data_IF_504408780468
#
_entry.id   IF_504408780468
#
_cell.length_a   1.000
_cell.length_b   1.000
_cell.length_c   1.000
_cell.angle_alpha   90.00
_cell.angle_beta   90.00
_cell.angle_gamma   90.00
#
_symmetry.space_group_name_H-M   'P 1'
#
loop_
_entity.id
_entity.type
_entity.pdbx_description
1 polymer ?
#
# COMPACT_ATOMS: atom_id res chain seq x y z
N UNK A 1 -18.02 13.25 -15.07
CA UNK A 1 -16.79 13.99 -15.55
C UNK A 1 -16.64 15.33 -15.43
N UNK A 2 -15.90 16.32 -15.16
CA UNK A 2 -15.64 17.48 -14.39
C UNK A 2 -15.83 18.75 -15.51
N UNK A 3 -15.21 18.26 -16.38
CA UNK A 3 -15.60 19.40 -17.81
C UNK A 3 -16.89 19.63 -17.66
N UNK A 4 -17.89 18.28 -17.93
CA UNK A 4 -19.23 18.17 -18.22
C UNK A 4 -19.79 18.89 -17.12
N UNK A 5 -19.47 18.42 -16.06
CA UNK A 5 -20.01 19.21 -14.92
C UNK A 5 -20.03 20.14 -14.61
N UNK A 6 -18.79 21.33 -15.15
CA UNK A 6 -18.88 22.89 -15.22
C UNK A 6 -19.87 23.48 -16.37
N UNK A 7 -19.62 22.51 -17.26
CA UNK A 7 -20.48 23.09 -19.00
C UNK A 7 -22.36 22.58 -17.98
N UNK A 8 -22.69 21.75 -17.37
CA UNK A 8 -24.31 22.17 -16.96
C UNK A 8 -24.40 22.96 -15.93
N UNK A 9 -23.75 23.35 -15.34
CA UNK A 9 -23.81 24.32 -14.21
C UNK A 9 -23.37 25.70 -14.95
N UNK A 10 -22.68 25.83 -15.98
CA UNK A 10 -22.74 27.01 -16.76
C UNK A 10 -23.77 27.25 -17.67
N UNK A 11 -24.51 26.42 -17.94
CA UNK A 11 -25.68 26.33 -18.73
C UNK A 11 -26.78 26.76 -17.69
N UNK A 12 -27.10 26.99 -16.25
CA UNK A 12 -28.28 27.36 -15.64
C UNK A 12 -28.29 28.52 -15.61
N UNK A 13 -29.67 28.97 -15.79
CA UNK A 13 -30.14 30.18 -15.99
C UNK A 13 -29.32 31.63 -14.72
N UNK A 14 -29.22 32.32 -15.08
CA UNK A 14 -28.50 33.75 -14.33
C UNK A 14 -27.17 33.07 -13.25
N UNK A 15 -26.94 32.38 -13.54
CA UNK A 15 -25.45 31.53 -12.92
C UNK A 15 -24.44 32.31 -13.22
N UNK A 16 -23.89 32.91 -12.22
CA UNK A 16 -22.84 33.75 -11.59
C UNK A 16 -22.28 33.97 -9.91
N UNK A 17 -21.54 33.28 -9.63
CA UNK A 17 -20.87 33.48 -8.46
C UNK A 17 -19.64 34.25 -7.92
N UNK A 18 -19.83 35.34 -8.71
CA UNK A 18 -18.32 36.58 -8.64
C UNK A 18 -18.83 38.07 -8.82
N UNK A 19 -18.73 38.88 -7.76
CA UNK A 19 -18.88 40.16 -7.93
C UNK A 19 -17.84 40.36 -9.45
N UNK A 20 -18.39 41.56 -9.67
CA UNK A 20 -17.46 42.63 -10.99
C UNK A 20 -16.16 42.23 -10.50
N UNK A 21 -15.44 42.99 -9.58
CA UNK A 21 -14.56 43.03 -8.77
C UNK A 21 -13.53 41.60 -9.09
N UNK A 22 -14.52 40.56 -8.65
CA UNK A 22 -13.80 39.25 -8.38
C UNK A 22 -14.06 38.95 -10.11
N UNK A 23 -14.93 39.51 -10.76
CA UNK A 23 -14.43 38.79 -12.16
C UNK A 23 -13.64 39.45 -13.17
N UNK A 24 -13.62 40.53 -12.39
CA UNK A 24 -11.91 41.38 -13.52
C UNK A 24 -11.06 40.96 -13.01
N UNK A 25 -10.46 40.42 -11.48
CA UNK A 25 -9.61 39.71 -11.37
C UNK A 25 -9.53 38.89 -12.10
N UNK A 26 -10.46 37.74 -11.89
CA UNK A 26 -10.16 36.45 -12.14
C UNK A 26 -9.70 36.68 -14.20
N UNK A 27 -10.34 37.82 -14.91
CA UNK A 27 -10.14 37.87 -16.26
C UNK A 27 -9.02 38.72 -16.74
N UNK A 28 -8.24 39.34 -15.44
CA UNK A 28 -6.52 39.66 -15.34
C UNK A 28 -6.12 38.69 -15.72
N UNK A 29 -6.43 37.69 -14.35
CA UNK A 29 -5.16 36.29 -14.42
C UNK A 29 -5.60 35.29 -15.53
N UNK A 30 -6.64 35.58 -15.93
CA UNK A 30 -6.47 34.73 -17.43
C UNK A 30 -6.04 34.93 -18.88
N UNK A 31 -5.89 37.02 -18.90
CA UNK A 31 -5.52 37.66 -20.04
C UNK A 31 -3.49 37.33 -19.61
N UNK A 32 -3.28 37.39 -18.42
CA UNK A 32 -1.91 37.28 -18.29
C UNK A 32 -1.56 35.76 -18.51
N UNK A 33 -2.20 34.77 -18.22
CA UNK A 33 -1.74 33.48 -18.57
C UNK A 33 -1.73 33.05 -20.30
N UNK A 34 -2.84 33.60 -20.91
CA UNK A 34 -3.18 33.58 -22.63
C UNK A 34 -1.80 34.71 -23.16
N UNK A 35 -1.42 35.79 -22.14
CA UNK A 35 0.30 36.59 -22.86
C UNK A 35 1.43 35.79 -22.32
N UNK A 36 1.37 34.71 -21.39
CA UNK A 36 2.83 34.51 -21.21
C UNK A 36 2.80 32.97 -21.61
N UNK A 37 1.83 32.51 -21.58
CA UNK A 37 1.49 30.71 -21.99
C UNK A 37 0.51 30.58 -22.90
N UNK A 38 0.17 31.12 -24.22
CA UNK A 38 -0.93 30.98 -25.03
C UNK A 38 -1.56 29.58 -24.87
N UNK A 39 -0.68 28.16 -25.13
CA UNK A 39 -0.76 27.19 -25.43
C UNK A 39 -1.28 26.48 -24.21
N UNK A 40 -1.06 27.00 -23.13
CA UNK A 40 -2.10 26.28 -21.65
C UNK A 40 -3.21 27.34 -21.31
N UNK A 41 -3.63 28.16 -22.48
CA UNK A 41 -5.05 28.44 -22.10
C UNK A 41 -6.41 27.38 -22.74
N UNK A 42 -7.82 27.51 -22.21
CA UNK A 42 -8.58 26.75 -22.35
C UNK A 42 -9.48 27.94 -22.64
N UNK A 43 -10.11 28.34 -24.19
CA UNK A 43 -10.60 29.58 -24.06
C UNK A 43 -12.19 28.90 -23.81
N UNK A 44 -12.36 27.71 -24.29
CA UNK A 44 -14.18 26.98 -23.87
C UNK A 44 -14.24 26.91 -21.98
N UNK A 45 -13.40 27.13 -22.01
CA UNK A 45 -13.15 26.76 -20.14
C UNK A 45 -13.32 28.56 -19.21
N UNK A 46 -13.11 29.44 -20.42
CA UNK A 46 -12.58 30.96 -19.77
C UNK A 46 -14.06 31.58 -19.32
N UNK A 47 -15.28 31.00 -19.43
CA UNK A 47 -16.23 31.93 -19.10
C UNK A 47 -16.77 31.42 -17.89
N UNK A 48 -16.83 30.24 -17.65
CA UNK A 48 -16.93 29.50 -16.50
C UNK A 48 -15.96 29.68 -15.42
N UNK A 49 -14.64 29.62 -15.56
CA UNK A 49 -13.41 30.48 -14.97
C UNK A 49 -13.97 32.22 -14.02
N UNK A 50 -13.76 32.77 -15.52
CA UNK A 50 -14.17 33.96 -14.94
C UNK A 50 -15.79 34.12 -13.80
N UNK A 51 -17.12 33.32 -13.84
CA UNK A 51 -17.67 33.15 -13.31
C UNK A 51 -17.83 32.50 -12.06
N UNK A 52 -16.25 31.95 -11.58
CA UNK A 52 -16.04 31.28 -10.26
C UNK A 52 -15.79 30.11 -10.04
N UNK A 53 -16.29 28.97 -11.47
CA UNK A 53 -15.92 28.01 -11.47
C UNK A 53 -14.81 27.45 -12.24
N UNK A 54 -14.53 26.14 -12.06
CA UNK A 54 -13.44 25.75 -12.45
C UNK A 54 -13.75 24.03 -12.76
N UNK A 55 -13.11 23.21 -13.78
CA UNK A 55 -12.92 21.99 -13.40
C UNK A 55 -11.24 21.43 -12.99
N UNK A 56 -11.10 20.33 -12.13
CA UNK A 56 -9.49 20.43 -11.92
C UNK A 56 -9.18 18.39 -11.93
N UNK A 57 -8.78 18.35 -13.08
CA UNK A 57 -8.04 16.95 -13.29
C UNK A 57 -6.56 16.82 -13.77
N UNK A 58 -6.62 15.59 -13.55
CA UNK A 58 -5.21 14.86 -14.19
C UNK A 58 -4.61 15.48 -15.92
N UNK A 59 -5.94 15.58 -16.59
CA UNK A 59 -5.67 15.44 -18.19
C UNK A 59 -5.58 16.89 -18.29
N UNK A 60 -5.43 18.06 -17.17
CA UNK A 60 -5.67 19.45 -17.45
C UNK A 60 -3.82 19.98 -17.71
N UNK A 61 -3.67 20.94 -18.55
CA UNK A 61 -2.27 21.73 -19.11
C UNK A 61 -2.13 21.91 -17.38
N UNK A 62 -0.55 22.32 -17.40
CA UNK A 62 -0.02 22.49 -16.10
C UNK A 62 0.01 24.15 -16.00
N UNK A 63 -0.23 24.46 -17.05
CA UNK A 63 -0.35 26.71 -16.42
C UNK A 63 -1.60 26.69 -16.44
N UNK A 64 -2.84 25.87 -16.82
CA UNK A 64 -4.15 26.16 -16.31
C UNK A 64 -4.14 26.13 -15.34
N UNK A 65 -3.71 24.48 -14.47
CA UNK A 65 -4.17 23.84 -13.26
C UNK A 65 -3.34 25.06 -12.22
N UNK A 66 -2.24 25.57 -12.82
CA UNK A 66 -2.03 26.39 -11.07
C UNK A 66 -2.60 27.72 -11.47
N UNK A 67 -2.92 28.10 -12.87
CA UNK A 67 -4.23 29.55 -12.83
C UNK A 67 -5.31 28.81 -11.50
N UNK A 68 -5.95 28.08 -12.08
CA UNK A 68 -7.08 27.41 -10.96
C UNK A 68 -6.54 27.48 -9.72
N UNK A 69 -5.75 26.65 -9.46
CA UNK A 69 -4.90 26.40 -7.70
C UNK A 69 -4.63 27.84 -7.05
N UNK A 70 -4.38 29.09 -7.90
CA UNK A 70 -3.93 30.10 -7.38
C UNK A 70 -5.10 31.08 -7.06
N UNK A 71 -6.03 30.64 -8.22
CA UNK A 71 -7.21 31.20 -8.12
C UNK A 71 -8.33 31.05 -6.77
N UNK A 72 -8.29 30.00 -6.40
CA UNK A 72 -8.89 29.08 -5.66
C UNK A 72 -8.80 29.45 -4.20
N UNK A 73 -6.72 29.35 -4.30
CA UNK A 73 -6.44 29.43 -2.92
C UNK A 73 -6.50 31.20 -2.45
N UNK A 74 -7.32 32.00 -3.49
CA UNK A 74 -7.31 33.09 -3.32
C UNK A 74 -8.70 33.51 -3.26
N UNK A 75 -9.55 32.99 -2.97
CA UNK A 75 -11.13 32.54 -3.07
C UNK A 75 -11.92 33.20 -3.70
N UNK A 76 -11.21 33.57 -5.09
CA UNK A 76 -11.62 33.95 -6.07
C UNK A 76 -12.75 32.89 -7.11
N UNK A 77 -12.25 31.69 -7.21
CA UNK A 77 -12.85 30.43 -7.15
C UNK A 77 -13.70 30.09 -5.82
N UNK A 78 -15.42 30.13 -6.56
CA UNK A 78 -16.05 29.47 -5.43
C UNK A 78 -16.64 27.92 -5.55
N UNK A 79 -16.57 27.34 -6.64
CA UNK A 79 -17.48 26.03 -7.07
C UNK A 79 -15.62 25.33 -7.74
N UNK A 80 -15.12 24.19 -7.59
CA UNK A 80 -14.26 23.17 -8.38
C UNK A 80 -14.90 22.03 -8.44
N UNK A 81 -14.81 21.76 -9.43
CA UNK A 81 -15.46 20.32 -9.83
C UNK A 81 -14.42 19.15 -9.99
N UNK A 82 -13.68 18.42 -9.41
CA UNK A 82 -12.27 17.45 -9.10
C UNK A 82 -12.69 16.04 -9.01
N UNK A 83 -11.51 15.26 -9.98
CA UNK A 83 -11.34 14.13 -9.64
C UNK A 83 -10.22 14.04 -8.30
N UNK A 84 -10.68 12.60 -7.86
CA UNK A 84 -10.06 11.94 -6.93
C UNK A 84 -8.69 12.34 -6.36
N UNK A 85 -7.85 12.78 -7.82
CA UNK A 85 -6.42 12.91 -6.97
C UNK A 85 -6.37 14.04 -6.70
N UNK A 86 -6.97 15.32 -6.76
CA UNK A 86 -7.00 16.16 -6.09
C UNK A 86 -6.81 16.39 -4.27
N UNK A 87 -7.60 15.45 -4.09
CA UNK A 87 -7.49 14.85 -2.32
C UNK A 87 -6.17 14.51 -1.91
N UNK A 88 -5.37 13.84 -2.76
CA UNK A 88 -4.14 13.46 -2.69
C UNK A 88 -3.15 13.91 -2.58
N UNK A 89 -3.01 15.34 -3.27
CA UNK A 89 -1.50 15.78 -3.61
C UNK A 89 -1.58 17.25 -3.83
N UNK A 90 -2.93 18.05 -3.21
CA UNK A 90 -3.16 19.59 -3.30
C UNK A 90 -3.23 20.30 -2.10
N UNK A 91 -2.44 21.44 -1.48
CA UNK A 91 -2.79 22.19 -0.31
C UNK A 91 -4.30 23.42 -0.86
N UNK A 92 -5.31 22.76 -0.99
CA UNK A 92 -7.01 23.64 -1.36
C UNK A 92 -7.65 23.32 -0.37
N UNK A 93 -7.61 23.42 0.44
CA UNK A 93 -8.74 23.22 1.91
C UNK A 93 -10.24 23.82 1.11
N UNK A 94 -11.69 23.69 1.21
CA UNK A 94 -13.11 24.39 0.88
C UNK A 94 -13.47 24.20 1.82
N UNK A 95 -14.68 25.30 2.37
CA UNK A 95 -15.75 25.28 3.41
C UNK A 95 -16.06 23.94 3.44
N UNK A 96 -16.80 23.35 2.12
CA UNK A 96 -17.98 22.16 1.85
C UNK A 96 -16.88 21.56 1.09
N UNK A 97 -16.94 20.15 0.95
CA UNK A 97 -16.70 19.24 -0.19
C UNK A 97 -18.06 18.22 -0.03
N UNK A 98 -18.28 18.11 -1.80
CA UNK A 98 -19.34 17.11 -2.05
C UNK A 98 -18.99 15.96 -2.85
N UNK A 99 -19.11 14.83 -2.44
CA UNK A 99 -18.87 13.33 -2.71
C UNK A 99 -19.95 13.21 -3.80
N UNK A 100 -20.08 13.42 -5.35
CA UNK A 100 -20.75 13.30 -5.78
C UNK A 100 -21.42 11.39 -6.27
N UNK A 101 -20.37 10.44 -5.86
CA UNK A 101 -20.26 9.39 -6.40
C UNK A 101 -19.44 8.79 -5.99
N UNK A 102 -20.10 7.35 -4.81
CA UNK A 102 -19.09 6.85 -3.60
C UNK A 102 -18.99 5.07 -4.12
N UNK A 103 -19.31 4.83 -5.69
CA UNK A 103 -18.84 3.87 -6.73
C UNK A 103 -18.00 4.15 -7.85
N UNK A 104 -17.23 3.21 -8.20
CA UNK A 104 -16.05 3.72 -9.38
C UNK A 104 -16.02 2.18 -9.72
N UNK A 105 -15.84 2.39 -11.31
CA UNK A 105 -16.00 1.44 -12.31
C UNK A 105 -13.69 0.96 -12.05
N UNK A 106 -13.43 -0.18 -11.91
CA UNK A 106 -12.16 -0.35 -11.88
C UNK A 106 -12.29 -1.31 -12.96
N UNK A 107 -11.63 -0.92 -14.09
CA UNK A 107 -11.51 -2.02 -15.22
C UNK A 107 -13.33 -2.84 -15.30
N UNK A 108 -13.32 -3.80 -15.48
CA UNK A 108 -14.88 -4.39 -15.57
C UNK A 108 -15.54 -4.52 -14.37
N UNK A 109 -15.01 -4.50 -12.94
CA UNK A 109 -16.07 -4.43 -12.13
C UNK A 109 -16.25 -3.04 -11.36
N UNK A 110 -17.27 -2.45 -10.99
CA UNK A 110 -17.68 -1.93 -10.03
C UNK A 110 -17.40 -2.19 -8.56
N UNK A 111 -16.71 -1.36 -8.01
CA UNK A 111 -16.24 -1.30 -6.83
C UNK A 111 -16.59 0.05 -5.80
N UNK A 112 -16.94 0.16 -4.70
CA UNK A 112 -17.02 1.08 -3.68
C UNK A 112 -15.66 1.35 -3.73
N UNK A 113 -15.54 3.30 -3.21
CA UNK A 113 -14.36 3.59 -2.74
C UNK A 113 -13.93 3.04 -1.64
N UNK A 114 -12.70 3.58 -1.38
CA UNK A 114 -12.10 3.11 -0.07
C UNK A 114 -12.27 4.03 1.34
N UNK A 115 -12.62 3.49 2.26
CA UNK A 115 -12.48 4.42 3.39
C UNK A 115 -11.43 5.69 3.15
N UNK A 116 -10.09 5.19 3.22
CA UNK A 116 -9.04 6.48 3.06
C UNK A 116 -9.22 7.44 1.93
N UNK A 117 -9.93 6.87 0.58
CA UNK A 117 -10.36 7.64 -0.47
C UNK A 117 -11.64 8.81 0.09
N UNK A 118 -12.37 8.27 0.63
CA UNK A 118 -13.74 9.04 1.42
C UNK A 118 -13.04 9.70 2.47
N UNK A 119 -12.51 10.04 3.37
CA UNK A 119 -11.76 10.43 4.34
C UNK A 119 -11.00 11.58 3.88
N UNK A 120 -9.87 11.04 2.91
CA UNK A 120 -9.56 12.21 1.64
C UNK A 120 -10.25 13.47 1.05
N UNK A 121 -10.83 12.69 0.63
CA UNK A 121 -11.81 13.76 -0.01
C UNK A 121 -12.67 14.65 0.94
N UNK A 122 -13.31 13.90 2.14
CA UNK A 122 -13.88 14.59 2.98
C UNK A 122 -12.78 15.44 3.89
N UNK A 123 -11.84 15.53 3.93
CA UNK A 123 -10.67 16.06 4.94
C UNK A 123 -10.05 17.31 4.43
N UNK A 124 -11.00 17.33 2.74
CA UNK A 124 -10.79 18.90 2.59
C UNK A 124 -11.81 19.95 2.61
N UNK A 125 -13.37 19.71 3.56
CA UNK A 125 -14.07 20.41 3.97
C UNK A 125 -13.34 21.10 5.68
N UNK A 126 -13.39 22.27 5.39
CA UNK A 126 -13.24 22.64 6.87
C UNK A 126 -11.71 23.51 6.61
N UNK A 127 -12.00 25.22 6.27
CA UNK A 127 -10.15 25.95 6.10
C UNK A 127 -10.13 26.54 8.01
N UNK A 128 -8.90 25.71 7.88
CA UNK A 128 -8.19 25.98 9.74
C UNK A 128 -8.07 27.76 9.65
N UNK A 129 -8.70 28.36 11.12
CA UNK A 129 -8.47 29.64 10.76
C UNK A 129 -9.73 30.33 10.50
N UNK A 130 -10.50 29.77 9.73
CA UNK A 130 -11.58 30.41 8.97
C UNK A 130 -13.19 30.28 9.35
N UNK A 131 -13.27 28.35 9.17
CA UNK A 131 -14.54 27.61 9.55
C UNK A 131 -14.11 26.91 10.39
N UNK A 132 -15.29 27.30 11.64
CA UNK A 132 -15.88 26.80 13.03
C UNK A 132 -15.64 24.52 12.47
N UNK A 133 -16.76 24.84 11.55
CA UNK A 133 -16.56 22.99 11.28
C UNK A 133 -16.86 22.88 9.71
N UNK A 134 -16.41 22.03 9.33
CA UNK A 134 -16.00 21.80 8.12
C UNK A 134 -17.12 20.96 7.22
N UNK A 135 -17.68 21.06 6.11
CA UNK A 135 -18.96 20.20 5.77
C UNK A 135 -18.75 19.36 4.91
N UNK A 136 -18.97 17.97 4.72
CA UNK A 136 -18.76 16.60 4.10
C UNK A 136 -20.02 16.32 3.58
N UNK A 137 -20.79 16.25 2.08
CA UNK A 137 -21.90 15.86 1.27
C UNK A 137 -21.97 14.92 0.53
N UNK A 138 -22.06 13.95 0.74
CA UNK A 138 -22.31 12.32 0.35
C UNK A 138 -23.86 12.56 -1.24
N UNK A 139 -23.70 12.88 -2.47
CA UNK A 139 -24.62 12.77 -2.84
C UNK A 139 -25.14 11.42 -3.07
N UNK A 140 -26.39 11.33 -3.43
CA UNK A 140 -26.95 10.02 -3.93
C UNK A 140 -26.98 9.79 -5.04
N UNK A 141 -26.80 8.77 -5.90
CA UNK A 141 -26.76 8.40 -6.98
C UNK A 141 -27.84 7.57 -7.09
N UNK A 142 -27.90 7.19 -8.50
CA UNK A 142 -28.97 6.15 -9.03
C UNK A 142 -28.63 4.41 -8.38
N UNK A 143 -27.09 4.47 -8.32
CA UNK A 143 -26.30 2.90 -7.69
C UNK A 143 -25.98 2.65 -6.48
N UNK A 144 -25.88 3.94 -5.66
CA UNK A 144 -24.83 4.30 -4.74
C UNK A 144 -25.46 5.58 -3.53
N UNK A 145 -25.46 5.58 -2.56
CA UNK A 145 -25.97 6.68 -1.47
C UNK A 145 -25.49 6.72 -0.44
N UNK A 146 -26.49 7.17 0.52
CA UNK A 146 -25.80 7.65 2.44
C UNK A 146 -25.81 5.85 2.76
N UNK A 147 -26.51 4.70 2.43
CA UNK A 147 -26.55 3.64 2.82
C UNK A 147 -24.73 2.67 2.89
N UNK A 148 -24.56 2.55 1.57
CA UNK A 148 -22.66 2.79 1.19
C UNK A 148 -21.71 3.56 1.25
N UNK A 149 -22.03 4.38 1.57
CA UNK A 149 -21.26 5.54 2.25
C UNK A 149 -21.32 5.59 3.62
N UNK A 150 -22.53 4.98 4.55
CA UNK A 150 -22.25 4.66 6.04
C UNK A 150 -21.31 3.35 5.93
N UNK A 151 -21.62 2.43 5.31
CA UNK A 151 -20.84 1.13 5.04
C UNK A 151 -19.40 1.07 4.79
N UNK A 152 -18.77 2.23 3.83
CA UNK A 152 -17.37 2.70 3.96
C UNK A 152 -16.90 3.13 4.83
N UNK A 153 -17.94 4.36 5.86
CA UNK A 153 -16.87 4.78 6.68
C UNK A 153 -17.23 4.05 7.91
N UNK A 154 -17.69 2.97 8.24
CA UNK A 154 -17.76 1.84 9.25
C UNK A 154 -16.64 0.36 8.92
N UNK A 155 -16.01 0.37 8.12
CA UNK A 155 -15.07 -0.18 8.05
C UNK A 155 -13.90 0.15 8.18
N UNK A 156 -14.18 1.53 8.62
CA UNK A 156 -12.53 2.11 9.20
C UNK A 156 -11.60 2.37 8.32
N UNK A 157 -9.85 2.85 8.70
CA UNK A 157 -9.34 2.98 7.74
C UNK A 157 -8.54 1.68 7.48
N UNK A 158 -8.61 1.68 5.68
CA UNK A 158 -7.19 0.58 5.24
C UNK A 158 -5.80 0.97 5.79
N UNK A 159 -4.98 -0.58 6.21
CA UNK A 159 -4.13 -0.24 6.84
C UNK A 159 -3.14 -0.60 5.52
N UNK A 160 -1.81 0.48 5.83
CA UNK A 160 -0.76 0.30 5.16
C UNK A 160 -0.23 -0.97 4.20
N UNK A 161 -0.52 -0.76 2.64
CA UNK A 161 -0.01 -1.88 2.43
C UNK A 161 1.83 -1.95 1.45
N UNK A 162 2.22 -2.97 1.66
CA UNK A 162 3.81 -2.70 0.68
C UNK A 162 3.45 -2.75 -0.61
N UNK A 163 3.63 -1.58 -1.50
CA UNK A 163 3.71 -1.72 -2.92
C UNK A 163 5.29 -2.11 -3.31
N UNK A 164 6.04 -2.48 -2.35
CA UNK A 164 7.25 -3.08 -2.92
C UNK A 164 7.56 -4.03 -3.80
N UNK A 165 7.64 -3.82 -5.18
CA UNK A 165 7.98 -4.62 -6.34
C UNK A 165 9.49 -5.07 -6.70
N UNK A 166 9.69 -6.28 -6.75
CA UNK A 166 11.48 -6.66 -7.09
C UNK A 166 10.61 -6.40 -8.96
N UNK A 167 11.55 -4.94 -9.47
CA UNK A 167 11.70 -5.32 -11.11
C UNK A 167 13.19 -5.17 -11.64
N UNK A 168 13.68 -5.93 -12.52
CA UNK A 168 14.42 -6.21 -13.28
C UNK A 168 15.89 -4.55 -12.59
N UNK A 169 14.91 -3.68 -13.42
CA UNK A 169 15.86 -2.35 -13.04
C UNK A 169 16.14 -1.84 -11.68
N UNK A 170 15.77 -2.21 -10.84
CA UNK A 170 15.83 -2.36 -9.32
C UNK A 170 17.05 -3.09 -8.88
N UNK A 171 16.97 -4.68 -9.10
CA UNK A 171 18.06 -5.50 -9.58
C UNK A 171 19.37 -4.91 -9.64
N UNK A 172 19.04 -4.56 -11.12
CA UNK A 172 20.21 -4.30 -11.81
C UNK A 172 21.01 -3.25 -11.22
N UNK A 173 20.21 -1.87 -10.70
CA UNK A 173 20.82 -0.75 -9.86
C UNK A 173 21.38 -1.80 -8.62
N UNK A 174 20.47 -2.36 -7.96
CA UNK A 174 21.25 -2.96 -6.85
C UNK A 174 22.55 -3.84 -7.10
N UNK A 175 22.86 -4.46 -7.78
CA UNK A 175 23.99 -5.36 -8.46
C UNK A 175 24.95 -4.66 -8.87
N UNK A 176 24.65 -3.03 -8.99
CA UNK A 176 25.50 -2.09 -9.91
C UNK A 176 26.45 -1.31 -8.93
N UNK A 177 25.73 -1.43 -7.30
CA UNK A 177 26.14 -0.36 -6.46
C UNK A 177 26.40 -0.84 -5.09
N UNK A 178 25.69 -2.16 -4.92
CA UNK A 178 26.14 -2.87 -3.82
C UNK A 178 26.15 -3.87 -3.73
N UNK A 179 27.17 -4.64 -2.82
CA UNK A 179 27.32 -5.95 -2.78
C UNK A 179 26.17 -7.25 -2.90
N UNK A 180 26.20 -8.59 -3.16
CA UNK A 180 24.97 -9.22 -3.09
C UNK A 180 24.46 -9.16 -1.40
N UNK A 181 24.96 -9.23 -0.94
CA UNK A 181 24.87 -9.32 0.80
C UNK A 181 24.14 -8.18 1.17
N UNK A 182 24.29 -6.98 0.68
CA UNK A 182 24.14 -5.80 1.02
C UNK A 182 22.62 -5.69 -0.25
N UNK A 183 22.09 -6.08 -0.57
CA UNK A 183 21.62 -6.05 -1.78
C UNK A 183 20.38 -6.83 -1.08
N UNK A 184 20.23 -7.75 -0.89
CA UNK A 184 19.88 -9.08 0.02
C UNK A 184 19.27 -8.36 1.30
N UNK A 185 19.91 -7.58 2.26
CA UNK A 185 19.78 -7.10 3.69
C UNK A 185 18.80 -5.50 3.01
N UNK A 186 19.03 -5.16 1.93
CA UNK A 186 18.05 -4.12 1.50
C UNK A 186 16.44 -4.38 0.85
N UNK A 187 16.43 -5.64 0.14
CA UNK A 187 15.15 -6.41 0.01
C UNK A 187 14.47 -6.64 1.66
N UNK A 188 15.27 -7.45 2.17
CA UNK A 188 15.01 -7.99 3.65
C UNK A 188 14.12 -6.81 4.47
N UNK A 189 14.58 -5.73 4.38
CA UNK A 189 14.32 -4.60 4.94
C UNK A 189 13.19 -3.62 4.50
N UNK A 190 13.05 -4.51 3.47
CA UNK A 190 11.35 -3.77 2.42
C UNK A 190 10.01 -3.86 3.36
N UNK A 191 9.53 -3.09 3.69
CA UNK A 191 7.58 -3.08 3.87
C UNK A 191 6.90 -4.33 4.15
N UNK A 192 7.15 -4.74 2.76
CA UNK A 192 6.31 -5.98 2.96
C UNK A 192 7.04 -7.34 3.78
N UNK A 193 8.33 -6.87 4.21
CA UNK A 193 8.97 -8.10 5.12
C UNK A 193 8.70 -7.88 6.38
N UNK A 194 8.54 -6.57 6.74
CA UNK A 194 8.17 -5.90 7.79
C UNK A 194 7.39 -6.50 8.22
N UNK A 195 5.75 -6.13 7.56
CA UNK A 195 4.63 -6.58 7.92
C UNK A 195 4.44 -7.94 7.71
N UNK A 196 4.55 -8.85 6.75
CA UNK A 196 4.67 -10.37 6.58
C UNK A 196 6.03 -10.71 8.09
N UNK A 197 6.53 -10.47 8.75
CA UNK A 197 7.71 -10.12 9.53
C UNK A 197 6.89 -10.45 10.75
N UNK A 198 6.23 -9.35 11.05
CA UNK A 198 5.87 -9.07 12.76
C UNK A 198 5.08 -9.74 13.29
N UNK A 199 4.65 -10.72 12.59
CA UNK A 199 4.05 -12.26 13.21
C UNK A 199 4.59 -12.79 13.86
N UNK A 200 5.84 -13.15 13.14
CA UNK A 200 6.79 -13.87 13.81
C UNK A 200 7.77 -13.21 14.62
N UNK A 201 8.10 -11.84 14.12
CA UNK A 201 8.66 -10.83 15.55
C UNK A 201 8.51 -11.09 16.57
N UNK A 202 7.29 -10.89 17.05
CA UNK A 202 6.11 -11.10 18.17
C UNK A 202 6.02 -12.37 18.91
N UNK A 203 6.44 -13.43 17.80
CA UNK A 203 6.03 -14.52 18.42
C UNK A 203 7.39 -14.91 19.21
N UNK A 204 8.55 -14.67 18.34
CA UNK A 204 10.09 -15.11 18.56
C UNK A 204 10.38 -14.15 19.98
N UNK A 205 10.10 -12.61 20.40
CA UNK A 205 9.93 -12.11 21.52
C UNK A 205 8.90 -13.08 22.78
N UNK A 206 7.59 -13.34 22.19
CA UNK A 206 7.19 -14.08 23.45
C UNK A 206 8.08 -15.69 23.96
N UNK A 207 8.56 -16.19 22.71
CA UNK A 207 9.71 -17.06 22.88
C UNK A 207 10.66 -16.81 24.11
N UNK A 208 11.59 -15.46 23.52
CA UNK A 208 12.35 -14.90 24.50
C UNK A 208 12.16 -14.38 25.61
N UNK A 209 11.09 -14.22 26.06
CA UNK A 209 10.29 -13.62 27.41
C UNK A 209 9.84 -14.80 28.35
N UNK A 210 9.60 -16.00 27.67
CA UNK A 210 9.58 -17.13 28.18
C UNK A 210 10.42 -17.89 28.43
N UNK A 211 11.23 -18.03 27.74
CA UNK A 211 12.43 -18.19 27.77
C UNK A 211 13.72 -17.81 29.10
N UNK A 212 13.61 -16.55 29.52
CA UNK A 212 14.08 -15.80 30.60
C UNK A 212 13.54 -15.89 31.57
N UNK A 213 12.06 -15.69 31.85
CA UNK A 213 10.84 -16.26 32.93
C UNK A 213 11.57 -17.56 33.40
N UNK A 214 11.75 -18.40 32.67
CA UNK A 214 12.26 -20.33 33.02
C UNK A 214 13.31 -20.24 33.79
N UNK A 215 14.35 -19.31 32.77
CA UNK A 215 15.75 -19.28 33.73
C UNK A 215 15.72 -18.37 34.62
N UNK A 216 15.18 -17.55 35.18
CA UNK A 216 14.87 -16.87 36.23
C UNK A 216 14.48 -17.75 37.24
N UNK A 217 13.54 -18.43 37.21
CA UNK A 217 12.74 -19.89 38.13
C UNK A 217 13.61 -20.77 38.33
N UNK A 218 14.53 -21.01 37.73
CA UNK A 218 15.33 -22.38 37.80
C UNK A 218 16.48 -22.08 38.08
N UNK A 219 17.02 -20.47 38.80
CA UNK A 219 17.90 -19.81 39.20
C UNK A 219 17.43 -19.89 40.62
N UNK A 220 15.75 -19.24 40.82
CA UNK A 220 15.62 -19.51 42.02
C UNK A 220 15.02 -20.69 42.93
N UNK A 221 14.74 -21.46 42.41
CA UNK A 221 14.54 -22.71 42.19
C UNK A 221 16.46 -23.83 43.28
N UNK A 222 17.22 -23.34 42.01
CA UNK A 222 18.58 -24.13 42.83
C UNK A 222 18.90 -22.98 43.89
N UNK A 223 19.11 -22.00 44.14
CA UNK A 223 18.99 -20.97 45.30
C UNK A 223 18.53 -21.31 46.30
N UNK A 224 17.76 -21.76 46.30
CA UNK A 224 15.94 -22.80 47.23
C UNK A 224 16.75 -23.77 47.94
N UNK A 225 17.17 -24.77 46.65
CA UNK A 225 17.60 -26.41 46.58
C UNK A 225 18.77 -26.21 47.70
N UNK A 226 19.51 -25.41 47.50
CA UNK A 226 20.95 -24.89 48.01
C UNK A 226 20.71 -24.59 49.49
N UNK A 227 20.20 -23.66 49.84
CA UNK A 227 19.35 -23.48 51.63
C UNK A 227 18.70 -24.20 52.24
N UNK A 228 17.91 -25.38 51.60
CA UNK A 228 17.77 -26.22 51.78
C UNK A 228 18.86 -27.36 52.34
N UNK A 229 19.88 -27.35 51.45
CA UNK A 229 20.96 -28.55 51.80
C UNK A 229 21.95 -27.76 52.77
N UNK A 230 22.19 -26.56 53.30
CA UNK A 230 22.83 -25.98 54.16
C UNK A 230 22.14 -25.87 55.46
N UNK A 231 20.81 -24.81 55.44
CA UNK A 231 20.29 -24.62 56.71
C UNK A 231 18.97 -25.90 57.05
N UNK A 232 18.52 -27.06 56.43
CA UNK A 232 17.65 -27.93 56.85
C UNK A 232 16.70 -27.03 56.72
N UNK A 233 16.28 -26.09 56.03
CA UNK A 233 14.85 -25.88 55.79
C UNK A 233 13.84 -26.52 54.92
N UNK A 234 12.55 -27.48 55.51
CA UNK A 234 12.18 -27.74 54.07
C UNK A 234 11.16 -26.78 53.09
N UNK A 235 11.62 -25.85 52.35
CA UNK A 235 11.11 -25.28 50.92
C UNK A 235 10.09 -26.06 50.47
N UNK A 236 8.83 -25.71 50.00
CA UNK A 236 8.10 -26.24 49.69
C UNK A 236 8.26 -26.00 48.06
N UNK A 237 9.46 -26.77 47.39
CA UNK A 237 9.55 -25.91 45.30
C UNK A 237 8.72 -26.71 44.67
N UNK A 238 7.43 -27.49 45.01
CA UNK A 238 6.51 -27.67 44.44
C UNK A 238 5.66 -26.76 43.35
N UNK A 239 5.34 -25.61 44.06
CA UNK A 239 4.96 -24.62 43.08
C UNK A 239 5.98 -23.96 42.20
N UNK A 240 6.77 -23.80 41.88
CA UNK A 240 8.21 -23.64 41.10
C UNK A 240 8.10 -24.47 40.15
N UNK A 241 8.56 -25.36 40.84
CA UNK A 241 8.45 -26.64 39.32
C UNK A 241 7.39 -26.62 38.37
N UNK A 242 5.86 -26.67 39.04
CA UNK A 242 5.31 -26.49 38.14
C UNK A 242 4.86 -25.38 37.58
N UNK A 243 4.97 -24.14 37.53
CA UNK A 243 5.08 -22.91 36.94
C UNK A 243 6.81 -22.89 36.06
N UNK A 244 7.37 -23.49 36.24
CA UNK A 244 8.67 -24.22 35.38
C UNK A 244 8.45 -25.12 34.13
N UNK A 245 7.61 -25.94 34.74
CA UNK A 245 6.80 -26.97 33.38
C UNK A 245 5.75 -26.42 32.38
N UNK A 246 5.03 -25.68 33.28
CA UNK A 246 3.89 -24.67 32.45
C UNK A 246 4.33 -23.64 31.34
N UNK A 247 5.60 -22.74 31.57
CA UNK A 247 6.46 -22.15 30.94
C UNK A 247 7.42 -23.04 29.83
N UNK A 248 7.91 -24.14 30.39
CA UNK A 248 8.43 -24.99 28.93
C UNK A 248 7.01 -25.38 28.19
N UNK A 249 5.97 -25.83 28.89
CA UNK A 249 4.96 -26.02 27.48
C UNK A 249 4.55 -25.30 26.90
N UNK A 250 4.27 -23.79 27.00
CA UNK A 250 4.44 -22.90 26.50
C UNK A 250 5.05 -22.11 25.72
N UNK A 251 6.35 -22.15 25.84
CA UNK A 251 7.43 -22.45 25.21
C UNK A 251 7.57 -23.18 23.78
N UNK A 252 6.69 -24.60 24.11
CA UNK A 252 6.71 -25.78 23.09
C UNK A 252 5.60 -25.53 22.29
N UNK A 253 4.94 -24.43 22.38
CA UNK A 253 3.41 -24.41 21.68
C UNK A 253 3.98 -23.29 21.06
N UNK A 254 4.26 -22.14 21.41
CA UNK A 254 4.89 -20.81 20.87
C UNK A 254 5.95 -21.08 19.65
N UNK A 255 6.92 -21.94 19.80
CA UNK A 255 7.61 -22.93 19.37
C UNK A 255 7.15 -23.08 17.88
N UNK A 256 6.30 -24.24 17.81
CA UNK A 256 5.07 -24.84 17.11
C UNK A 256 4.45 -23.73 16.46
N UNK A 257 3.91 -22.68 16.69
CA UNK A 257 3.09 -21.87 16.08
C UNK A 257 4.27 -20.98 15.44
N UNK A 258 4.94 -20.65 15.35
CA UNK A 258 5.98 -19.87 14.65
C UNK A 258 6.66 -20.67 13.39
N UNK A 259 6.78 -22.06 13.94
CA UNK A 259 6.99 -22.87 12.43
C UNK A 259 5.79 -22.98 11.46
N UNK A 260 4.59 -23.11 11.89
CA UNK A 260 3.52 -23.03 11.04
C UNK A 260 3.66 -21.26 10.64
N UNK A 261 3.71 -20.31 11.31
CA UNK A 261 3.74 -19.26 10.48
C UNK A 261 4.95 -18.88 9.68
N UNK A 262 5.74 -19.46 9.92
CA UNK A 262 7.02 -19.83 8.75
C UNK A 262 6.64 -20.08 7.69
N UNK A 263 6.09 -21.50 7.75
CA UNK A 263 5.38 -22.67 6.35
C UNK A 263 4.65 -21.41 5.76
N UNK A 264 3.69 -21.17 6.57
CA UNK A 264 2.54 -19.88 5.94
C UNK A 264 3.06 -18.71 5.12
N UNK A 265 4.05 -17.83 5.48
CA UNK A 265 4.71 -16.82 5.10
C UNK A 265 5.71 -17.60 3.77
N UNK A 266 5.85 -18.68 3.65
CA UNK A 266 6.88 -19.18 2.43
C UNK A 266 5.94 -19.51 1.41
N UNK A 267 4.60 -20.38 1.90
CA UNK A 267 3.73 -20.32 0.94
C UNK A 267 2.92 -19.01 0.17
N UNK A 268 2.77 -18.30 0.77
CA UNK A 268 2.49 -16.78 0.32
C UNK A 268 3.16 -16.51 -0.53
N UNK A 269 4.42 -16.20 -0.25
CA UNK A 269 6.08 -15.70 -0.87
C UNK A 269 5.74 -16.47 -1.97
N UNK A 270 5.62 -17.81 -2.58
CA UNK A 270 5.95 -18.94 -3.55
C UNK A 270 4.24 -18.21 -4.56
N UNK A 271 3.02 -17.98 -4.01
CA UNK A 271 1.86 -17.96 -5.09
C UNK A 271 2.10 -16.85 -5.10
N UNK A 272 2.35 -15.56 -4.25
CA UNK A 272 2.61 -14.43 -4.97
C UNK A 272 3.93 -14.15 -6.30
N UNK A 273 5.15 -14.65 -6.20
CA UNK A 273 6.31 -14.78 -7.07
C UNK A 273 5.45 -15.76 -8.32
N UNK A 274 4.77 -16.83 -8.39
CA UNK A 274 3.88 -17.59 -9.29
C UNK A 274 2.78 -16.58 -9.88
N UNK A 275 2.19 -15.74 -9.44
CA UNK A 275 1.41 -14.57 -9.86
C UNK A 275 1.29 -13.85 -10.59
N UNK A 276 3.27 -13.31 -10.47
CA UNK A 276 3.86 -11.82 -10.82
C UNK A 276 4.84 -12.72 -12.26
N UNK A 277 5.21 -14.19 -12.20
CA UNK A 277 5.83 -15.13 -13.26
C UNK A 277 4.29 -14.98 -14.41
N UNK A 278 3.06 -15.22 -13.98
CA UNK A 278 2.39 -15.09 -14.81
C UNK A 278 1.43 -13.96 -15.34
N UNK A 279 1.81 -12.66 -14.74
CA UNK A 279 1.18 -11.48 -15.35
C UNK A 279 2.36 -10.90 -15.69
N UNK A 280 3.52 -11.66 -15.85
CA UNK A 280 4.49 -10.82 -16.98
C UNK A 280 4.52 -12.06 -18.26
N UNK A 281 4.08 -12.77 -18.25
CA UNK A 281 4.21 -13.89 -19.19
C UNK A 281 2.79 -13.85 -20.01
N UNK A 282 2.89 -12.53 -20.99
CA UNK A 282 2.26 -12.22 -22.04
C UNK A 282 3.44 -12.04 -23.11
N UNK A 283 4.04 -13.08 -23.42
CA UNK A 283 5.11 -13.29 -24.57
C UNK A 283 6.40 -13.33 -23.49
N UNK A 284 6.94 -14.28 -23.48
CA UNK A 284 8.54 -14.31 -23.43
C UNK A 284 8.92 -16.15 -23.31
N UNK A 285 9.24 -15.96 -24.81
CA UNK A 285 9.64 -17.94 -25.21
C UNK A 285 10.21 -18.33 -23.90
N UNK A 286 9.78 -19.30 -23.45
CA UNK A 286 10.38 -20.51 -22.46
C UNK A 286 11.97 -20.24 -22.40
N UNK A 287 12.07 -21.02 -21.38
CA UNK A 287 13.78 -20.90 -20.87
C UNK A 287 14.26 -19.96 -20.47
N UNK A 288 14.12 -19.68 -19.26
CA UNK A 288 14.93 -18.81 -18.62
C UNK A 288 15.00 -19.43 -17.24
N UNK A 289 16.29 -20.85 -17.35
CA UNK A 289 16.75 -21.26 -16.31
C UNK A 289 17.24 -20.06 -15.50
N UNK A 290 16.72 -20.43 -13.89
CA UNK A 290 17.40 -19.66 -12.94
C UNK A 290 18.35 -20.37 -12.05
N UNK A 291 19.56 -20.48 -12.16
CA UNK A 291 20.95 -21.45 -11.55
C UNK A 291 21.10 -20.40 -10.32
N UNK A 292 19.97 -21.09 -9.23
CA UNK A 292 20.52 -20.21 -8.00
C UNK A 292 22.27 -20.72 -7.53
N UNK A 293 23.06 -20.35 -7.49
CA UNK A 293 24.22 -20.89 -7.14
C UNK A 293 23.80 -21.94 -5.72
N UNK A 294 24.22 -23.35 -5.57
CA UNK A 294 23.88 -23.90 -5.00
C UNK A 294 25.09 -24.37 -3.79
N UNK A 295 26.17 -23.32 -3.36
CA UNK A 295 27.28 -23.54 -2.59
C UNK A 295 26.80 -23.18 -0.95
N UNK A 296 25.45 -22.97 -0.52
CA UNK A 296 25.26 -22.48 0.57
C UNK A 296 23.88 -22.71 1.54
N UNK A 297 23.35 -23.76 0.94
CA UNK A 297 22.07 -24.29 1.49
C UNK A 297 22.30 -25.13 2.46
N UNK A 298 21.40 -24.51 3.67
CA UNK A 298 21.09 -25.11 4.93
C UNK A 298 20.12 -26.06 4.85
N UNK A 299 21.11 -27.81 5.22
CA UNK A 299 20.89 -28.65 5.17
C UNK A 299 19.30 -28.88 5.09
N UNK A 300 17.98 -28.40 5.29
CA UNK A 300 16.89 -28.11 5.19
C UNK A 300 15.87 -28.09 4.18
N UNK A 301 16.72 -28.17 3.26
CA UNK A 301 15.68 -28.07 1.64
C UNK A 301 15.36 -29.52 1.31
N UNK A 302 16.07 -30.34 2.00
CA UNK A 302 15.08 -32.03 1.14
C UNK A 302 14.47 -32.75 2.70
N UNK A 303 13.46 -32.19 2.29
CA UNK A 303 12.38 -33.79 2.26
C UNK A 303 11.16 -32.91 2.10
N UNK A 304 10.59 -32.44 0.63
CA UNK A 304 9.30 -32.70 0.26
C UNK A 304 9.15 -34.32 0.41
N UNK A 305 7.89 -35.18 0.72
CA UNK A 305 7.71 -36.52 0.66
C UNK A 305 7.68 -36.75 -1.03
N UNK A 306 7.97 -38.16 -1.15
CA UNK A 306 7.93 -38.38 -3.08
C UNK A 306 6.03 -38.69 -3.33
N UNK A 307 5.20 -37.92 -3.09
CA UNK A 307 3.90 -38.19 -3.53
C UNK A 307 3.97 -36.93 -4.16
N UNK A 308 5.05 -35.63 -4.15
CA UNK A 308 4.10 -34.23 -4.65
C UNK A 308 5.60 -34.15 -6.17
N UNK A 309 6.46 -34.97 -6.35
CA UNK A 309 7.19 -35.07 -7.26
C UNK A 309 6.56 -35.26 -8.62
N UNK A 310 5.72 -36.72 -8.54
CA UNK A 310 5.36 -37.41 -10.07
C UNK A 310 4.16 -36.08 -10.78
N UNK A 311 3.69 -35.21 -10.02
CA UNK A 311 2.77 -34.12 -11.16
C UNK A 311 3.38 -32.98 -11.20
N UNK A 312 4.98 -32.68 -10.26
CA UNK A 312 5.24 -30.96 -10.80
C UNK A 312 6.45 -32.00 -11.60
N UNK A 313 7.16 -32.80 -11.63
CA UNK A 313 7.95 -33.27 -12.91
C UNK A 313 7.12 -33.33 -14.28
N UNK A 314 5.94 -33.89 -13.99
CA UNK A 314 5.12 -34.10 -15.77
C UNK A 314 5.04 -32.14 -16.26
N UNK A 315 4.92 -31.29 -15.45
CA UNK A 315 4.67 -30.02 -15.83
C UNK A 315 6.07 -28.85 -15.89
N UNK A 316 7.01 -30.02 -15.82
CA UNK A 316 8.61 -29.48 -16.08
C UNK A 316 9.38 -30.45 -16.30
N UNK A 317 9.40 -30.27 -17.58
CA UNK A 317 10.46 -31.49 -18.73
C UNK A 317 11.89 -30.50 -18.48
N UNK A 318 12.31 -30.64 -17.56
CA UNK A 318 13.85 -30.08 -17.86
C UNK A 318 14.27 -31.52 -17.89
N UNK A 319 15.37 -31.33 -19.30
CA UNK A 319 15.83 -32.14 -19.47
C UNK A 319 17.51 -30.86 -19.95
N UNK A 320 18.44 -31.61 -19.21
CA UNK A 320 20.24 -31.22 -19.31
C UNK A 320 20.44 -31.25 -20.47
N UNK A 321 20.57 -30.16 -21.30
CA UNK A 321 21.41 -29.60 -22.47
C UNK A 321 23.03 -29.81 -22.79
N UNK A 322 23.49 -30.51 -23.23
CA UNK A 322 24.88 -30.43 -23.24
C UNK A 322 25.57 -29.37 -23.94
N UNK A 323 26.68 -29.34 -23.42
CA UNK A 323 27.51 -28.19 -23.71
C UNK A 323 27.32 -28.01 -25.11
N UNK A 324 27.38 -28.88 -26.27
CA UNK A 324 27.87 -29.05 -27.74
C UNK A 324 26.48 -28.72 -28.34
N UNK A 325 25.24 -29.16 -27.76
CA UNK A 325 24.16 -28.64 -28.11
C UNK A 325 24.03 -27.40 -27.52
N UNK A 326 23.99 -26.93 -27.05
CA UNK A 326 24.26 -24.90 -26.74
C UNK A 326 24.64 -24.72 -27.72
N UNK A 327 26.11 -24.97 -28.13
CA UNK A 327 26.95 -24.30 -28.81
C UNK A 327 26.27 -24.42 -30.67
N UNK A 328 25.95 -25.21 -31.13
CA UNK A 328 24.96 -25.65 -32.15
C UNK A 328 23.60 -24.47 -32.43
N UNK A 329 23.13 -24.07 -31.29
CA UNK A 329 21.71 -22.61 -31.25
C UNK A 329 22.32 -21.46 -32.20
N UNK A 330 21.37 -21.27 -33.58
CA UNK A 330 21.67 -20.41 -33.86
C UNK A 330 21.38 -19.00 -33.23
N UNK A 331 22.30 -17.77 -32.88
CA UNK A 331 22.30 -16.39 -32.68
C UNK A 331 21.92 -15.40 -34.03
N UNK A 332 20.56 -15.47 -33.79
CA UNK A 332 19.71 -14.19 -34.62
C UNK A 332 19.25 -13.52 -34.17
N UNK A 333 20.18 -12.47 -34.41
CA UNK A 333 19.34 -11.14 -34.64
C UNK A 333 18.26 -10.06 -33.78
#
# INVERSE_FOLDING_TARGET
DCDQAVQKTAALPNFRLTTPEEEARLFAMYQELERSQPESVRPHAAEAFVRGMAAHHAGMLPGWKKLIESAFQQGLLKVIFATETLAAGINMPARTTVISVVSRKRGSVHSLLKHNEITQMAGRAGRRGYDDIGHAVVLQSRWDGAAEAFEIIQRGPEMLTSQFNTSYGLVLSLLATKSLKEARSFVERSFGNYLGGEGLRRRTEEIETLEDRARALQREAAEAEAKQREEGESNNLEPIMEEILELKAAKKLAKRQLRRLRKAAHVQRAERAAALIQRVGGGLPARVGVDLPVEDSPSWAYRLGDEVEEELSQALLIRELTAEEVAMMPLEG
#
